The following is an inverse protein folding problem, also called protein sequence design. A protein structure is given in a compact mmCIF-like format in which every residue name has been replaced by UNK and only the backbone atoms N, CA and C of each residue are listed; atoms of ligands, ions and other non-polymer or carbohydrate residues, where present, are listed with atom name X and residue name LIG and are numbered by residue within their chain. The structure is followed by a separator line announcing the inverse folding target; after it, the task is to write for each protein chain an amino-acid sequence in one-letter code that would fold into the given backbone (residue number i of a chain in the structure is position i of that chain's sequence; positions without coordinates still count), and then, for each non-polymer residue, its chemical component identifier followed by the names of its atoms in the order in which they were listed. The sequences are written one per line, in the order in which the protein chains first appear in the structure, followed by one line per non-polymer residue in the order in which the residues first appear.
data_IF_631938131476
#
_entry.id   IF_631938131476
#
_cell.length_a   1.000
_cell.length_b   1.000
_cell.length_c   1.000
_cell.angle_alpha   90.00
_cell.angle_beta   90.00
_cell.angle_gamma   90.00
#
_symmetry.space_group_name_H-M   'P 1'
#
loop_
_entity.id
_entity.type
_entity.pdbx_description
1 polymer ?
#
# COMPACT_ATOMS: atom_id res chain seq x y z
N UNK A 1 -62.66 -15.78 42.35
CA UNK A 1 -62.37 -14.84 43.53
C UNK A 1 -61.36 -14.34 42.63
N UNK A 2 -61.27 -13.14 41.67
CA UNK A 2 -59.84 -12.82 41.15
C UNK A 2 -60.16 -11.33 41.81
N UNK A 3 -59.23 -10.95 42.78
CA UNK A 3 -59.22 -9.47 43.30
C UNK A 3 -57.95 -8.62 42.36
N UNK A 4 -58.69 -7.69 41.32
CA UNK A 4 -57.97 -7.14 40.31
C UNK A 4 -57.31 -5.89 41.66
N UNK A 5 -55.99 -5.74 41.51
CA UNK A 5 -55.45 -4.52 42.35
C UNK A 5 -55.11 -3.44 41.03
N UNK A 6 -56.25 -2.46 41.32
CA UNK A 6 -55.77 -1.00 40.62
C UNK A 6 -54.85 -0.81 41.26
N UNK A 7 -53.55 -0.50 40.33
CA UNK A 7 -52.25 0.64 40.66
C UNK A 7 -52.48 1.52 39.92
N UNK A 8 -52.54 3.09 40.24
CA UNK A 8 -53.15 4.62 39.73
C UNK A 8 -51.99 5.23 40.74
N UNK A 9 -51.09 5.19 39.57
CA UNK A 9 -50.12 6.37 40.08
C UNK A 9 -48.73 5.72 39.51
N UNK A 10 -48.61 6.43 38.08
CA UNK A 10 -47.32 6.76 37.65
C UNK A 10 -47.61 8.24 36.83
N UNK A 11 -47.38 9.23 37.54
CA UNK A 11 -47.02 10.38 37.42
C UNK A 11 -45.72 10.38 35.97
N UNK A 12 -46.61 10.54 35.14
CA UNK A 12 -45.56 11.17 33.72
C UNK A 12 -44.81 12.00 33.66
N UNK A 13 -43.43 11.89 33.95
CA UNK A 13 -42.01 12.84 33.83
C UNK A 13 -41.85 12.85 32.66
N UNK A 14 -41.96 14.21 31.57
CA UNK A 14 -41.78 14.32 30.57
C UNK A 14 -40.33 14.46 30.45
N UNK A 15 -39.83 12.70 30.06
CA UNK A 15 -38.53 12.66 29.32
C UNK A 15 -38.53 13.49 28.03
N UNK A 16 -37.66 14.45 28.75
CA UNK A 16 -37.54 15.50 27.45
C UNK A 16 -35.99 15.19 26.83
N UNK A 17 -36.34 14.01 25.89
CA UNK A 17 -34.86 13.63 24.84
C UNK A 17 -35.00 15.25 24.24
N UNK A 18 -34.13 15.74 24.66
CA UNK A 18 -33.25 16.98 24.45
C UNK A 18 -32.75 16.31 23.14
N UNK A 19 -33.56 15.77 21.87
CA UNK A 19 -32.77 15.58 20.60
C UNK A 19 -32.18 16.98 20.19
N UNK A 20 -31.10 17.10 20.25
CA UNK A 20 -29.96 18.65 19.73
C UNK A 20 -29.79 17.91 18.27
N UNK A 21 -30.78 18.21 17.00
CA UNK A 21 -30.31 18.02 16.12
C UNK A 21 -29.69 19.59 15.77
N UNK A 22 -28.46 19.58 16.39
CA UNK A 22 -27.17 20.36 15.82
C UNK A 22 -27.73 20.28 14.30
N UNK A 23 -28.23 21.19 13.30
CA UNK A 23 -28.01 21.03 11.93
C UNK A 23 -27.01 21.96 11.84
N UNK A 24 -26.00 21.47 11.72
CA UNK A 24 -24.44 22.49 11.27
C UNK A 24 -24.88 21.84 9.88
N UNK A 25 -25.56 23.24 9.67
CA UNK A 25 -25.53 23.69 8.14
C UNK A 25 -23.84 23.74 7.79
N UNK A 26 -23.35 22.97 7.39
CA UNK A 26 -22.46 23.22 6.44
C UNK A 26 -22.96 23.55 5.12
N UNK A 27 -22.17 24.71 4.91
CA UNK A 27 -22.52 25.57 3.32
C UNK A 27 -21.52 24.49 2.56
N UNK A 28 -21.43 23.77 1.96
CA UNK A 28 -20.58 22.83 1.32
C UNK A 28 -20.21 23.96 0.31
N UNK A 29 -19.17 24.51 0.42
CA UNK A 29 -18.70 24.88 0.09
C UNK A 29 -17.59 24.36 -1.27
N UNK A 30 -18.03 23.78 -2.38
CA UNK A 30 -17.16 23.15 -3.67
C UNK A 30 -16.00 23.97 -3.60
N UNK A 31 -14.95 23.41 -3.10
CA UNK A 31 -13.71 24.05 -3.20
C UNK A 31 -13.64 22.63 -4.43
N UNK A 32 -13.29 23.66 -5.86
CA UNK A 32 -12.80 23.05 -6.88
C UNK A 32 -11.34 23.32 -6.84
N UNK A 33 -10.84 22.47 -6.25
CA UNK A 33 -8.97 22.14 -6.51
C UNK A 33 -8.78 21.98 -7.67
N UNK A 34 -8.80 22.88 -8.65
CA UNK A 34 -8.10 22.97 -10.17
C UNK A 34 -6.36 21.83 -9.52
N UNK A 35 -6.53 20.68 -9.49
CA UNK A 35 -5.14 20.47 -9.42
C UNK A 35 -4.57 19.84 -10.70
N UNK A 36 -3.97 21.00 -11.13
CA UNK A 36 -3.10 20.75 -12.49
C UNK A 36 -2.31 19.34 -11.83
N UNK A 37 -2.66 18.76 -12.86
CA UNK A 37 -1.41 17.65 -12.32
C UNK A 37 -0.39 17.92 -13.46
N UNK A 38 0.70 18.53 -12.84
CA UNK A 38 2.06 19.44 -13.57
C UNK A 38 2.32 17.67 -13.93
N UNK A 39 2.67 17.46 -15.14
CA UNK A 39 3.23 16.09 -15.37
C UNK A 39 4.56 16.43 -15.45
N UNK A 40 5.34 16.62 -13.78
CA UNK A 40 6.77 16.13 -13.77
C UNK A 40 7.19 15.28 -15.14
N UNK A 41 7.88 15.94 -15.76
CA UNK A 41 8.54 15.73 -16.58
C UNK A 41 9.43 14.60 -16.00
N UNK A 42 9.32 13.18 -16.21
CA UNK A 42 10.52 12.08 -15.32
C UNK A 42 11.52 12.23 -15.77
N UNK A 43 12.40 13.21 -17.00
CA UNK A 43 13.24 12.91 -17.40
C UNK A 43 13.97 14.41 -16.60
N UNK A 44 13.67 15.21 -15.45
CA UNK A 44 14.34 16.12 -14.62
C UNK A 44 14.42 14.88 -13.23
N UNK A 45 13.98 13.97 -12.95
CA UNK A 45 13.86 13.65 -11.55
C UNK A 45 15.14 12.48 -11.75
N UNK A 46 15.13 11.87 -12.84
CA UNK A 46 16.09 10.53 -13.14
C UNK A 46 17.41 11.34 -13.39
N UNK A 47 17.69 12.16 -13.91
CA UNK A 47 19.45 12.24 -14.53
C UNK A 47 20.34 12.87 -13.07
N UNK A 48 21.15 11.86 -13.31
CA UNK A 48 22.27 11.79 -12.45
C UNK A 48 21.98 10.97 -10.75
N UNK A 49 20.19 10.68 -11.00
CA UNK A 49 19.59 9.44 -10.03
C UNK A 49 20.50 8.13 -9.92
N UNK A 50 21.20 7.73 -8.78
CA UNK A 50 21.83 6.95 -8.24
C UNK A 50 20.77 5.64 -7.44
N UNK A 51 20.72 4.37 -7.77
CA UNK A 51 19.73 3.48 -6.88
C UNK A 51 20.76 2.57 -6.90
N UNK A 52 20.58 2.41 -5.33
CA UNK A 52 21.41 1.29 -4.76
C UNK A 52 20.28 0.10 -4.49
N UNK A 53 20.33 -1.48 -4.96
CA UNK A 53 19.60 -2.39 -4.05
C UNK A 53 20.27 -3.44 -3.89
N UNK A 54 19.84 -4.56 -3.12
CA UNK A 54 19.67 -5.96 -3.13
C UNK A 54 19.35 -6.94 -4.43
N UNK A 55 20.14 -7.48 -5.12
CA UNK A 55 20.17 -8.43 -6.27
C UNK A 55 19.88 -9.78 -5.82
N UNK A 56 19.20 -10.69 -5.87
CA UNK A 56 19.07 -12.34 -5.48
C UNK A 56 18.93 -12.86 -6.42
N UNK A 57 19.89 -13.74 -6.72
CA UNK A 57 19.35 -14.76 -7.73
C UNK A 57 19.03 -16.71 -7.09
N UNK A 58 17.91 -16.86 -7.28
CA UNK A 58 17.11 -17.70 -6.90
C UNK A 58 17.79 -18.96 -7.48
N UNK A 59 18.41 -19.43 -8.22
CA UNK A 59 19.24 -20.38 -8.84
C UNK A 59 20.82 -20.75 -8.29
N UNK A 60 21.44 -19.75 -7.53
CA UNK A 60 22.66 -20.18 -6.18
C UNK A 60 21.90 -19.81 -5.28
N UNK A 61 20.83 -18.35 -4.99
CA UNK A 61 20.65 -18.12 -4.08
C UNK A 61 21.58 -17.03 -3.24
N UNK A 62 22.82 -16.21 -3.80
CA UNK A 62 23.29 -15.71 -3.82
C UNK A 62 23.21 -14.69 -4.01
N UNK A 63 23.15 -13.46 -3.04
CA UNK A 63 22.78 -11.86 -2.80
C UNK A 63 23.67 -10.98 -2.65
N UNK A 64 23.96 -10.07 -3.59
CA UNK A 64 24.92 -9.13 -3.53
C UNK A 64 24.32 -7.85 -3.38
N UNK A 65 24.60 -6.81 -3.59
CA UNK A 65 24.80 -5.32 -3.52
C UNK A 65 25.19 -4.43 -4.73
N UNK A 66 24.22 -4.15 -5.31
CA UNK A 66 24.42 -3.30 -6.31
C UNK A 66 23.72 -2.35 -7.16
N UNK A 67 23.61 -1.56 -8.45
CA UNK A 67 24.12 -0.05 -8.17
C UNK A 67 23.16 0.31 -9.75
N UNK A 68 22.53 1.10 -10.00
CA UNK A 68 22.10 1.73 -11.23
C UNK A 68 22.45 2.90 -10.94
N UNK A 69 23.11 3.72 -11.98
CA UNK A 69 23.09 5.33 -12.28
C UNK A 69 22.41 5.63 -13.83
N UNK A 70 21.68 6.30 -13.56
CA UNK A 70 20.57 7.17 -14.61
C UNK A 70 21.59 8.12 -14.96
N UNK A 71 22.14 8.81 -16.28
CA UNK A 71 22.21 9.73 -16.64
C UNK A 71 22.16 10.19 -18.26
N UNK A 72 21.30 11.63 -18.03
CA UNK A 72 20.72 12.10 -19.11
C UNK A 72 21.53 12.38 -20.54
N UNK A 73 21.33 11.69 -21.52
CA UNK A 73 22.29 12.04 -23.29
C UNK A 73 21.96 13.90 -23.02
N UNK A 74 21.32 14.41 -22.99
CA UNK A 74 21.13 15.70 -23.40
C UNK A 74 20.67 16.11 -24.67
N UNK A 75 19.84 14.77 -25.41
CA UNK A 75 19.29 14.60 -26.71
C UNK A 75 17.77 14.61 -26.27
N UNK A 76 16.71 14.63 -25.36
CA UNK A 76 15.46 15.30 -25.11
C UNK A 76 14.87 13.67 -25.10
N UNK A 77 15.61 12.58 -25.29
CA UNK A 77 15.11 11.46 -25.83
C UNK A 77 15.66 10.48 -25.01
N UNK A 78 16.75 10.41 -24.73
CA UNK A 78 17.47 8.92 -24.12
C UNK A 78 18.28 9.50 -22.81
N UNK A 79 18.21 7.68 -21.91
CA UNK A 79 19.72 7.59 -20.50
C UNK A 79 19.95 6.95 -20.95
N UNK A 80 21.45 7.06 -20.43
CA UNK A 80 22.87 5.84 -20.36
C UNK A 80 22.29 5.68 -18.83
N UNK A 81 22.25 4.06 -18.89
CA UNK A 81 22.46 3.50 -17.47
C UNK A 81 23.29 2.37 -17.18
N UNK A 82 24.34 3.23 -15.98
CA UNK A 82 24.97 2.48 -15.70
C UNK A 82 24.99 1.08 -14.71
N UNK A 83 24.95 0.24 -15.06
CA UNK A 83 24.41 -0.89 -14.18
C UNK A 83 25.14 -1.83 -13.97
N UNK A 84 25.49 -2.63 -12.58
CA UNK A 84 25.90 -4.00 -12.05
C UNK A 84 25.07 -5.02 -13.12
N UNK A 85 24.08 -5.10 -13.65
CA UNK A 85 22.99 -6.06 -14.33
C UNK A 85 23.84 -5.67 -15.99
N UNK A 86 24.24 -4.63 -16.16
CA UNK A 86 24.45 -4.22 -17.69
C UNK A 86 24.04 -2.79 -17.69
N UNK A 87 25.29 -2.33 -18.79
CA UNK A 87 25.42 -0.61 -19.09
C UNK A 87 24.16 -0.99 -20.63
N UNK A 88 23.01 -0.15 -20.45
CA UNK A 88 22.33 0.18 -21.60
C UNK A 88 21.59 1.76 -21.84
N UNK A 89 21.45 1.71 -23.49
CA UNK A 89 21.06 3.06 -23.12
C UNK A 89 19.40 2.84 -23.57
N UNK A 90 17.87 3.79 -23.01
CA UNK A 90 17.22 3.83 -22.73
C UNK A 90 16.45 4.98 -22.96
N UNK A 91 15.07 4.69 -24.16
CA UNK A 91 14.25 5.89 -24.60
C UNK A 91 13.27 6.26 -23.38
N UNK A 92 13.72 7.87 -23.06
CA UNK A 92 12.95 8.51 -22.30
C UNK A 92 11.24 8.63 -22.05
N UNK A 93 10.85 8.37 -23.48
CA UNK A 93 9.69 8.37 -22.96
C UNK A 93 8.88 6.94 -23.61
N UNK A 94 9.46 5.99 -24.34
CA UNK A 94 9.24 4.65 -23.76
C UNK A 94 9.31 3.55 -22.87
N UNK A 95 10.61 4.17 -22.44
CA UNK A 95 11.37 2.93 -21.47
C UNK A 95 11.76 1.71 -22.19
N UNK A 96 11.72 1.84 -23.67
CA UNK A 96 12.69 0.77 -24.21
C UNK A 96 14.18 0.90 -24.41
N UNK A 97 14.61 0.09 -24.19
CA UNK A 97 15.74 0.08 -24.12
C UNK A 97 16.14 -0.47 -25.57
N UNK A 98 17.05 1.06 -26.09
CA UNK A 98 17.49 1.03 -27.55
C UNK A 98 18.81 0.57 -27.89
N UNK A 99 19.96 -0.04 -26.74
CA UNK A 99 21.18 -0.43 -26.88
C UNK A 99 21.71 -1.05 -25.48
N UNK A 100 21.67 -2.17 -25.46
CA UNK A 100 22.44 -3.24 -24.29
C UNK A 100 23.45 -3.37 -24.09
N UNK A 101 24.33 -3.05 -25.16
CA UNK A 101 25.51 -2.83 -24.28
C UNK A 101 26.55 -3.92 -23.76
N UNK A 102 26.10 -5.06 -24.35
CA UNK A 102 26.64 -6.01 -24.21
C UNK A 102 26.10 -7.24 -22.88
N UNK A 103 24.55 -6.86 -22.35
CA UNK A 103 23.96 -7.59 -20.82
C UNK A 103 22.83 -8.71 -21.03
N UNK A 104 22.33 -8.47 -20.05
CA UNK A 104 21.38 -9.10 -19.79
C UNK A 104 20.17 -8.73 -20.04
N UNK A 105 20.40 -7.44 -19.92
CA UNK A 105 18.43 -7.15 -20.63
C UNK A 105 18.80 -7.44 -22.64
N UNK A 106 18.08 -7.10 -22.89
CA UNK A 106 17.50 -7.26 -24.59
C UNK A 106 17.68 -6.09 -25.48
N UNK A 107 17.89 -5.74 -26.16
CA UNK A 107 17.58 -4.65 -27.40
C UNK A 107 16.21 -4.79 -27.60
N UNK A 108 15.45 -4.04 -27.86
CA UNK A 108 14.09 -4.12 -27.78
C UNK A 108 13.02 -3.83 -26.85
N UNK A 109 13.68 -4.59 -25.32
CA UNK A 109 12.88 -4.38 -24.56
C UNK A 109 12.75 -3.51 -23.80
N UNK A 110 11.69 -3.79 -22.18
CA UNK A 110 11.32 -2.16 -21.30
C UNK A 110 12.42 -1.91 -20.38
N UNK A 111 12.81 -1.12 -19.80
CA UNK A 111 13.62 -0.70 -18.58
C UNK A 111 12.79 -1.47 -17.46
N UNK A 112 13.41 -2.25 -16.83
CA UNK A 112 12.72 -3.30 -15.27
C UNK A 112 13.16 -2.31 -14.11
N UNK A 113 13.75 -1.19 -14.26
CA UNK A 113 13.66 -0.22 -12.56
C UNK A 113 12.86 0.88 -12.85
N UNK A 114 12.26 1.08 -13.81
CA UNK A 114 11.62 2.39 -14.03
C UNK A 114 10.04 2.02 -15.02
N UNK A 115 9.30 2.38 -14.53
CA UNK A 115 8.01 2.20 -15.55
C UNK A 115 7.29 3.49 -15.73
N UNK A 116 6.63 3.90 -16.39
CA UNK A 116 5.52 5.11 -16.44
C UNK A 116 5.20 5.27 -15.44
N UNK A 117 4.92 6.42 -14.67
CA UNK A 117 4.17 6.95 -13.37
C UNK A 117 2.83 7.25 -13.74
N UNK A 118 2.37 7.18 -14.56
CA UNK A 118 1.37 7.60 -15.56
C UNK A 118 0.32 6.45 -15.15
N UNK A 119 0.92 5.16 -14.68
CA UNK A 119 -0.17 4.01 -14.66
C UNK A 119 -1.33 4.28 -13.70
N UNK A 120 -2.21 3.14 -14.40
CA UNK A 120 -3.42 3.07 -13.73
C UNK A 120 -3.90 1.41 -13.41
N UNK A 121 -4.41 1.22 -12.83
CA UNK A 121 -4.99 -0.20 -12.19
C UNK A 121 -5.48 -0.88 -13.70
N UNK A 122 -5.51 -2.02 -13.92
CA UNK A 122 -5.97 -2.46 -15.35
C UNK A 122 -5.08 -2.02 -16.30
N UNK A 123 -3.73 -1.16 -16.31
CA UNK A 123 -3.07 -1.13 -17.44
C UNK A 123 -1.87 -2.40 -17.33
N UNK A 124 -1.82 -2.83 -18.79
CA UNK A 124 -0.54 -3.35 -18.78
C UNK A 124 0.55 -2.70 -19.54
N UNK A 125 1.96 -2.94 -18.68
CA UNK A 125 3.04 -2.46 -18.76
C UNK A 125 4.06 -3.78 -19.47
N UNK A 126 4.83 -3.57 -20.62
CA UNK A 126 6.10 -4.49 -20.36
C UNK A 126 7.08 -4.16 -19.84
N UNK A 127 7.67 -5.02 -19.03
CA UNK A 127 8.86 -4.84 -17.99
C UNK A 127 9.83 -6.08 -18.68
N UNK A 128 11.23 -6.01 -18.98
CA UNK A 128 12.30 -6.49 -18.96
C UNK A 128 12.25 -7.75 -17.90
N UNK A 129 12.90 -8.83 -18.36
CA UNK A 129 13.17 -9.74 -17.19
C UNK A 129 14.74 -10.17 -17.42
N UNK A 130 15.23 -10.54 -17.12
CA UNK A 130 17.27 -10.55 -17.45
C UNK A 130 16.97 -11.92 -18.35
N UNK A 131 17.86 -11.92 -18.86
CA UNK A 131 17.93 -12.73 -20.40
C UNK A 131 16.80 -13.18 -21.17
N UNK A 132 15.62 -12.28 -20.78
CA UNK A 132 14.25 -13.01 -21.17
C UNK A 132 13.57 -12.07 -21.90
N UNK A 133 13.41 -10.62 -21.56
CA UNK A 133 13.42 -9.69 -22.67
C UNK A 133 11.62 -9.55 -22.12
N UNK A 134 10.84 -9.35 -22.79
CA UNK A 134 9.57 -8.74 -22.01
C UNK A 134 8.58 -9.32 -21.61
N UNK A 135 8.08 -9.09 -20.51
CA UNK A 135 7.29 -9.71 -20.43
C UNK A 135 5.59 -8.64 -19.91
N UNK A 136 4.70 -9.20 -19.93
CA UNK A 136 3.56 -8.11 -19.75
C UNK A 136 2.91 -8.34 -18.13
N UNK A 137 2.80 -7.05 -17.39
CA UNK A 137 2.73 -7.16 -16.04
C UNK A 137 1.39 -6.07 -15.89
N UNK A 138 0.07 -6.34 -15.18
CA UNK A 138 -0.98 -6.12 -15.10
C UNK A 138 -0.77 -5.42 -13.79
N UNK A 139 -1.22 -4.17 -14.01
CA UNK A 139 -1.10 -3.32 -12.74
C UNK A 139 -2.43 -3.69 -11.71
N UNK A 140 -2.38 -4.32 -11.05
CA UNK A 140 -3.43 -4.85 -10.08
C UNK A 140 -3.78 -3.98 -8.98
N UNK A 141 -2.94 -3.10 -8.10
CA UNK A 141 -4.12 -2.89 -7.11
C UNK A 141 -2.90 -1.54 -6.67
N UNK A 142 -3.17 -0.41 -6.10
CA UNK A 142 -2.15 0.32 -5.47
C UNK A 142 -2.27 0.10 -3.97
N UNK A 143 -0.76 -0.11 -3.67
CA UNK A 143 -0.84 -0.49 -2.09
C UNK A 143 0.49 0.69 -1.46
N UNK A 144 0.72 0.44 0.33
CA UNK A 144 1.58 0.86 0.51
C UNK A 144 2.56 -0.01 1.14
N UNK A 145 3.85 -0.02 0.24
CA UNK A 145 5.13 -1.01 1.34
C UNK A 145 5.56 -0.56 1.96
N UNK A 146 6.29 -1.55 2.56
CA UNK A 146 7.68 -0.71 3.61
C UNK A 146 8.99 -1.53 3.56
N UNK A 147 9.69 -0.33 2.95
CA UNK A 147 11.65 -1.17 2.66
C UNK A 147 12.43 -0.34 3.17
N UNK A 148 13.34 -0.96 4.36
CA UNK A 148 14.16 -0.39 5.07
C UNK A 148 13.64 0.65 6.10
N UNK A 149 12.60 0.81 6.32
CA UNK A 149 12.30 1.32 7.82
C UNK A 149 11.17 2.26 7.04
N UNK A 150 11.43 2.59 5.49
CA UNK A 150 10.49 3.95 4.41
C UNK A 150 9.31 3.30 3.96
N UNK A 151 7.95 3.96 4.22
CA UNK A 151 7.13 3.37 3.29
C UNK A 151 6.57 4.64 1.83
N UNK A 152 6.62 3.04 1.06
CA UNK A 152 6.17 3.68 -0.30
C UNK A 152 4.80 3.73 -0.91
N UNK A 153 4.08 4.39 -1.39
CA UNK A 153 3.10 3.83 -1.83
C UNK A 153 3.17 3.61 -3.33
N UNK A 154 2.95 2.07 -3.96
CA UNK A 154 3.48 1.57 -4.96
C UNK A 154 2.31 1.40 -5.76
N UNK A 155 2.17 1.18 -6.94
CA UNK A 155 1.07 0.57 -8.05
C UNK A 155 2.22 -1.39 -7.72
N UNK A 156 1.26 -2.57 -7.35
CA UNK A 156 1.52 -3.52 -7.51
C UNK A 156 1.20 -3.84 -8.66
N UNK A 157 2.01 -4.73 -9.44
CA UNK A 157 2.06 -5.10 -10.74
C UNK A 157 2.27 -6.94 -10.64
N UNK A 158 1.54 -7.72 -11.41
CA UNK A 158 1.63 -9.38 -11.32
C UNK A 158 1.77 -9.50 -12.59
N UNK A 159 2.78 -10.58 -13.06
CA UNK A 159 2.81 -11.34 -14.80
C UNK A 159 2.30 -12.78 -14.44
N UNK A 160 2.03 -12.98 -15.95
CA UNK A 160 1.44 -14.20 -15.54
C UNK A 160 2.06 -15.78 -15.58
N UNK A 161 3.54 -14.92 -15.52
CA UNK A 161 4.67 -15.71 -15.07
C UNK A 161 4.89 -16.48 -13.50
N UNK A 162 3.87 -15.19 -13.04
CA UNK A 162 4.19 -15.39 -11.01
C UNK A 162 5.63 -14.50 -10.70
N UNK A 163 5.74 -13.51 -11.66
CA UNK A 163 6.51 -11.93 -11.24
C UNK A 163 5.68 -11.05 -10.37
N UNK A 164 6.09 -10.33 -9.41
CA UNK A 164 5.10 -9.43 -9.06
C UNK A 164 6.20 -8.69 -8.64
N UNK A 165 6.29 -7.05 -8.92
CA UNK A 165 6.74 -5.82 -8.69
C UNK A 165 5.85 -5.13 -8.43
N UNK A 166 6.59 -3.98 -7.50
CA UNK A 166 6.12 -2.47 -6.76
C UNK A 166 7.25 -1.82 -6.90
N UNK A 167 5.98 -0.47 -8.09
CA UNK A 167 6.88 0.36 -8.73
C UNK A 167 6.17 1.56 -7.66
N UNK A 168 7.00 2.66 -7.34
CA UNK A 168 6.77 3.40 -6.50
C UNK A 168 5.92 4.89 -7.74
N UNK A 169 4.58 5.37 -7.06
CA UNK A 169 3.24 6.20 -7.99
C UNK A 169 3.71 7.19 -8.80
N UNK A 170 4.70 7.88 -7.91
CA UNK A 170 5.05 9.29 -8.53
C UNK A 170 6.00 9.36 -9.27
N UNK A 171 7.08 8.55 -9.55
CA UNK A 171 8.45 8.40 -9.60
C UNK A 171 8.64 6.80 -10.76
N UNK A 172 7.62 6.15 -10.79
CA UNK A 172 7.38 4.97 -11.63
C UNK A 172 8.77 4.14 -11.03
N UNK A 173 9.88 4.41 -10.26
CA UNK A 173 10.86 3.39 -9.32
C UNK A 173 10.40 2.83 -9.17
N UNK A 174 11.46 1.52 -9.13
CA UNK A 174 11.45 0.10 -8.29
C UNK A 174 11.61 -0.01 -7.17
N UNK A 175 10.66 -0.55 -6.39
CA UNK A 175 10.80 -0.70 -4.53
C UNK A 175 11.58 -1.78 -4.58
N UNK A 176 10.53 -2.77 -4.76
CA UNK A 176 10.43 -4.12 -4.81
C UNK A 176 10.32 -5.16 -5.72
N UNK A 177 10.66 -6.13 -6.16
CA UNK A 177 10.17 -7.23 -7.02
C UNK A 177 10.74 -8.32 -7.33
N UNK A 178 10.16 -9.17 -7.47
CA UNK A 178 10.74 -10.79 -7.94
C UNK A 178 10.07 -11.26 -9.03
N UNK A 179 11.26 -11.33 -10.01
CA UNK A 179 11.02 -11.82 -11.07
C UNK A 179 11.12 -13.33 -11.39
N UNK A 180 10.39 -14.07 -12.34
CA UNK A 180 10.69 -15.19 -12.85
C UNK A 180 10.57 -15.41 -14.05
N UNK A 181 11.47 -16.53 -14.01
CA UNK A 181 11.72 -16.54 -15.86
C UNK A 181 10.19 -17.31 -16.43
N UNK A 182 10.14 -17.13 -17.90
CA UNK A 182 8.87 -17.88 -18.25
C UNK A 182 9.19 -19.23 -18.54
N UNK A 183 10.84 -19.06 -19.56
CA UNK A 183 11.44 -20.33 -19.78
C UNK A 183 12.56 -21.05 -18.75
N UNK A 184 12.06 -22.22 -18.29
CA UNK A 184 13.25 -23.27 -17.53
C UNK A 184 14.72 -23.05 -17.57
N UNK A 185 14.96 -22.41 -18.96
CA UNK A 185 16.66 -22.35 -19.75
C UNK A 185 17.33 -21.42 -18.40
N UNK A 186 16.71 -20.26 -18.02
CA UNK A 186 17.56 -19.55 -17.93
C UNK A 186 16.90 -19.68 -16.16
N UNK A 187 16.49 -20.53 -15.34
CA UNK A 187 16.33 -21.03 -13.89
C UNK A 187 15.25 -20.00 -13.00
N UNK A 188 15.07 -20.61 -12.01
CA UNK A 188 13.59 -19.57 -11.29
C UNK A 188 13.80 -18.24 -11.43
N UNK A 189 14.43 -17.63 -11.59
CA UNK A 189 14.43 -15.73 -11.65
C UNK A 189 15.11 -15.63 -10.63
N UNK A 190 14.99 -14.07 -10.00
CA UNK A 190 15.76 -13.15 -9.24
C UNK A 190 14.82 -12.67 -8.63
N UNK A 191 15.53 -12.05 -7.19
CA UNK A 191 14.83 -10.43 -6.77
C UNK A 191 15.55 -9.39 -6.86
N UNK A 192 14.97 -8.52 -6.61
CA UNK A 192 15.35 -6.53 -6.01
C UNK A 192 14.25 -6.21 -5.17
N UNK A 193 15.15 -6.18 -4.43
CA UNK A 193 14.76 -4.72 -3.39
C UNK A 193 15.85 -3.41 -2.89
N UNK A 194 15.12 -2.84 -3.15
CA UNK A 194 15.64 -1.01 -3.18
C UNK A 194 16.13 -0.94 -1.97
N UNK A 195 17.76 -0.50 -1.60
CA UNK A 195 18.06 0.02 -0.28
C UNK A 195 18.03 1.68 -0.13
N UNK A 196 18.47 2.32 -1.57
CA UNK A 196 18.43 3.84 -1.19
C UNK A 196 18.38 4.50 -2.66
N UNK A 197 17.96 5.87 -2.82
CA UNK A 197 18.38 5.98 -4.00
C UNK A 197 19.09 7.78 -3.46
N UNK A 198 19.57 8.46 -4.76
CA UNK A 198 19.71 9.57 -4.56
C UNK A 198 18.10 10.50 -4.37
N UNK A 199 17.78 10.10 -5.52
CA UNK A 199 16.34 10.81 -5.70
C UNK A 199 15.28 10.67 -4.44
N UNK A 200 15.10 12.11 -4.20
CA UNK A 200 14.18 12.15 -2.55
C UNK A 200 12.72 11.61 -2.97
N UNK A 201 12.01 10.71 -3.04
CA UNK A 201 10.96 9.86 -2.89
C UNK A 201 9.95 10.35 -2.27
N UNK A 202 8.99 11.34 -2.41
CA UNK A 202 8.03 11.75 -1.20
C UNK A 202 7.48 10.14 -0.06
N UNK A 203 7.09 10.41 1.09
CA UNK A 203 6.82 9.28 1.28
C UNK A 203 5.40 9.16 0.61
N UNK A 204 4.89 7.72 0.98
CA UNK A 204 3.57 7.48 0.77
C UNK A 204 2.52 8.40 1.61
N UNK A 205 1.80 8.95 1.05
CA UNK A 205 0.84 9.96 2.14
C UNK A 205 0.61 9.27 3.26
N UNK A 206 0.92 9.22 4.57
CA UNK A 206 0.61 8.38 5.64
C UNK A 206 -0.80 7.98 6.18
N UNK A 207 -0.74 7.26 6.45
CA UNK A 207 -1.82 7.59 7.76
C UNK A 207 -1.48 8.30 8.35
N UNK A 208 -0.74 8.88 8.94
CA UNK A 208 -0.87 10.53 8.97
C UNK A 208 -2.21 11.01 9.09
N UNK A 209 -2.72 11.01 7.35
CA UNK A 209 -4.11 11.67 7.43
C UNK A 209 -5.14 11.36 8.07
N UNK A 210 -4.70 9.83 8.48
CA UNK A 210 -5.91 9.36 9.70
C UNK A 210 -5.15 9.81 10.54
N UNK A 211 -4.18 9.95 11.46
CA UNK A 211 -4.24 10.24 12.07
C UNK A 211 -4.21 11.69 12.51
N UNK A 212 -4.13 12.92 12.12
CA UNK A 212 -4.43 13.75 11.46
C UNK A 212 -6.21 14.27 11.39
N UNK A 213 -6.86 13.15 10.67
CA UNK A 213 -8.42 13.19 10.81
C UNK A 213 -8.70 12.71 11.98
N UNK A 214 -7.90 11.88 13.20
CA UNK A 214 -8.40 11.62 14.20
C UNK A 214 -7.99 12.65 15.47
N UNK A 215 -6.93 13.65 15.18
CA UNK A 215 -6.94 14.22 15.92
C UNK A 215 -7.76 15.84 15.60
N UNK A 216 -8.14 15.99 14.55
CA UNK A 216 -9.16 16.42 14.37
C UNK A 216 -10.58 16.55 14.55
N UNK A 217 -10.46 15.19 15.22
CA UNK A 217 -11.87 14.65 15.89
C UNK A 217 -11.80 14.75 16.79
N UNK A 218 -10.71 14.32 17.65
CA UNK A 218 -10.40 14.46 19.41
C UNK A 218 -10.64 16.19 19.58
N UNK A 219 -9.61 16.73 18.98
CA UNK A 219 -9.79 18.71 19.12
C UNK A 219 -11.18 18.70 18.57
N UNK A 220 -11.71 18.72 17.89
CA UNK A 220 -13.10 18.88 17.68
C UNK A 220 -14.16 18.33 19.10
N UNK A 221 -14.05 17.34 19.38
CA UNK A 221 -14.67 16.23 20.53
C UNK A 221 -14.68 17.49 21.96
N UNK A 222 -13.46 17.90 21.66
CA UNK A 222 -12.72 18.74 23.32
C UNK A 222 -13.68 19.83 23.58
N UNK A 223 -13.66 20.72 22.09
CA UNK A 223 -14.29 21.99 21.79
C UNK A 223 -16.08 22.09 22.12
N UNK A 224 -16.52 21.01 21.51
CA UNK A 224 -17.62 20.70 21.82
C UNK A 224 -18.18 20.35 23.43
N UNK A 225 -17.11 19.22 23.88
CA UNK A 225 -17.39 19.24 25.42
C UNK A 225 -17.44 20.57 25.91
N UNK A 226 -16.26 21.23 25.97
CA UNK A 226 -16.06 22.83 26.64
C UNK A 226 -16.63 23.63 26.17
N UNK A 227 -18.08 23.79 25.09
CA UNK A 227 -19.18 24.79 25.00
C UNK A 227 -20.64 24.02 25.77
N UNK A 228 -20.76 22.80 25.95
CA UNK A 228 -21.53 22.40 26.59
C UNK A 228 -20.80 22.45 28.31
N UNK A 229 -19.90 22.19 28.35
CA UNK A 229 -19.49 22.78 29.87
C UNK A 229 -19.88 23.91 30.71
N UNK A 230 -19.67 25.30 29.90
CA UNK A 230 -19.84 26.43 29.49
C UNK A 230 -21.28 26.72 29.80
N UNK A 231 -22.12 26.19 29.24
CA UNK A 231 -23.69 26.47 29.61
C UNK A 231 -24.04 26.10 30.28
N UNK A 232 -24.02 25.17 31.11
CA UNK A 232 -24.19 24.57 32.34
C UNK A 232 -23.97 25.09 33.44
N UNK A 233 -22.40 25.90 33.31
CA UNK A 233 -22.08 26.51 34.07
C UNK A 233 -23.11 28.42 34.24
N UNK A 234 -22.97 28.70 33.17
CA UNK A 234 -24.07 29.84 33.11
C UNK A 234 -25.53 30.23 33.48
N UNK A 235 -25.99 28.84 33.08
CA UNK A 235 -27.41 28.81 33.89
C UNK A 235 -27.58 28.68 35.20
N UNK A 236 -26.48 28.57 36.07
CA UNK A 236 -26.74 28.98 37.51
C UNK A 236 -27.29 27.88 38.70
N UNK A 237 -27.41 26.39 37.78
CA UNK A 237 -27.74 24.93 38.18
C UNK A 237 -26.80 24.22 39.27
N UNK A 238 -25.12 24.68 39.31
CA UNK A 238 -24.77 24.14 39.96
C UNK A 238 -24.83 24.71 42.06
N UNK A 239 -25.62 24.79 42.68
CA UNK A 239 -25.66 25.40 43.66
C UNK A 239 -26.44 24.45 44.64
N UNK A 240 -26.88 22.99 44.20
CA UNK A 240 -27.40 21.75 44.62
C UNK A 240 -26.90 20.90 44.70
N UNK A 241 -25.95 20.53 44.92
CA UNK A 241 -24.87 19.18 45.27
C UNK A 241 -24.31 19.06 46.59
N UNK A 242 -24.98 19.40 47.53
CA UNK A 242 -24.69 19.19 48.75
C UNK A 242 -25.58 17.83 49.21
N UNK A 243 -24.87 16.86 49.41
CA UNK A 243 -24.70 15.63 50.53
C UNK A 243 -25.59 14.31 49.40
N UNK A 244 -24.94 14.04 49.18
CA UNK A 244 -24.93 12.58 48.73
C UNK A 244 -23.57 11.47 49.29
N UNK A 245 -23.47 11.23 50.95
CA UNK A 245 -23.06 10.31 51.43
C UNK A 245 -22.37 9.12 50.54
N UNK A 246 -21.60 9.08 50.49
CA UNK A 246 -21.51 7.78 49.60
C UNK A 246 -20.84 6.44 50.53
N UNK A 247 -21.69 5.86 50.19
CA UNK A 247 -21.62 4.41 51.10
C UNK A 247 -20.31 3.57 50.87
N UNK A 248 -19.58 3.86 51.47
CA UNK A 248 -18.49 2.50 51.92
C UNK A 248 -19.00 1.16 51.68
N UNK A 249 -19.01 0.47 50.68
CA UNK A 249 -19.37 -0.98 50.11
C UNK A 249 -18.14 -1.83 50.10
N UNK A 250 -17.54 -2.07 51.14
CA UNK A 250 -15.98 -3.08 51.01
C UNK A 250 -17.29 -4.27 51.02
N UNK A 251 -16.81 -5.30 49.94
CA UNK A 251 -17.43 -6.23 49.07
C UNK A 251 -16.31 -6.68 48.24
N UNK A 252 -15.52 -7.85 49.47
CA UNK A 252 -14.91 -9.44 49.01
C UNK A 252 -15.02 -9.74 47.31
N UNK A 253 -13.99 -9.66 47.22
CA UNK A 253 -12.61 -11.16 46.50
C UNK A 253 -13.88 -12.29 46.38
N UNK A 254 -14.06 -12.51 44.97
CA UNK A 254 -14.32 -13.44 44.40
C UNK A 254 -13.86 -14.24 43.08
N UNK A 255 -13.33 -15.48 43.16
CA UNK A 255 -13.27 -16.45 42.00
C UNK A 255 -12.57 -15.76 40.56
N UNK A 256 -11.24 -16.25 41.06
CA UNK A 256 -10.49 -16.13 39.44
C UNK A 256 -11.13 -17.57 38.84
N UNK A 257 -11.50 -17.26 37.58
CA UNK A 257 -12.57 -18.68 36.84
C UNK A 257 -11.17 -19.36 36.21
N UNK A 258 -11.55 -21.10 35.79
CA UNK A 258 -10.09 -21.30 35.64
C UNK A 258 -10.45 -21.44 33.80
N UNK A 259 -9.40 -21.04 32.80
CA UNK A 259 -9.14 -20.42 31.38
C UNK A 259 -10.13 -21.84 31.03
N UNK A 260 -10.90 -21.95 30.22
CA UNK A 260 -11.27 -22.49 29.05
C UNK A 260 -10.49 -22.90 28.42
N UNK A 261 -10.08 -24.73 27.79
CA UNK A 261 -8.97 -25.10 26.79
C UNK A 261 -9.18 -24.52 25.79
N UNK A 262 -7.83 -24.32 24.88
CA UNK A 262 -8.33 -24.05 23.92
C UNK A 262 -8.08 -25.18 23.02
N UNK A 263 -9.20 -25.02 21.71
CA UNK A 263 -9.54 -26.19 20.73
C UNK A 263 -8.24 -26.72 20.38
N UNK A 264 -7.81 -28.21 20.55
CA UNK A 264 -6.92 -28.08 19.33
C UNK A 264 -6.77 -28.15 18.06
N UNK A 265 -6.01 -27.33 17.47
CA UNK A 265 -5.83 -27.53 15.81
C UNK A 265 -6.18 -28.49 15.48
N UNK A 266 -7.20 -29.08 14.63
CA UNK A 266 -7.09 -30.65 13.43
C UNK A 266 -6.35 -29.77 12.22
N UNK A 267 -5.55 -31.29 13.01
CA UNK A 267 -4.61 -31.02 11.26
C UNK A 267 -5.11 -31.50 9.98
N UNK A 268 -4.81 -30.47 9.20
CA UNK A 268 -5.08 -30.37 8.14
C UNK A 268 -4.81 -31.21 7.20
N UNK A 269 -6.01 -31.63 6.62
CA UNK A 269 -5.81 -33.16 5.51
C UNK A 269 -4.58 -32.62 4.46
N UNK A 270 -4.26 -33.69 4.11
CA UNK A 270 -3.49 -33.37 2.65
C UNK A 270 -4.03 -33.34 1.48
N UNK A 271 -3.71 -32.29 0.67
CA UNK A 271 -4.25 -31.81 -0.49
C UNK A 271 -3.70 -33.09 -1.57
N UNK A 272 -5.47 -33.39 -2.47
CA UNK A 272 -5.25 -34.50 -3.24
C UNK A 272 -3.81 -34.03 -4.29
N UNK A 273 -3.03 -34.52 -4.66
CA UNK A 273 -1.72 -34.58 -5.61
C UNK A 273 -2.06 -34.14 -6.57
N UNK A 274 -1.92 -32.99 -7.79
CA UNK A 274 -2.09 -32.87 -9.16
C UNK A 274 -2.12 -33.88 -10.38
N UNK A 275 -2.93 -34.31 -10.54
CA UNK A 275 -2.63 -35.33 -11.77
C UNK A 275 -1.53 -34.91 -12.81
N UNK A 276 -0.46 -35.45 -13.11
CA UNK A 276 0.29 -35.12 -14.07
C UNK A 276 -0.53 -34.96 -15.09
N UNK A 277 0.08 -33.63 -16.04
CA UNK A 277 -0.44 -33.06 -17.17
C UNK A 277 0.12 -34.43 -18.15
N UNK A 278 -0.29 -34.56 -18.98
CA UNK A 278 0.38 -35.92 -20.11
C UNK A 278 0.97 -34.85 -21.22
N UNK A 279 2.35 -35.32 -21.69
CA UNK A 279 2.97 -34.46 -22.79
C UNK A 279 2.35 -34.58 -23.85
N UNK A 280 2.07 -33.44 -24.31
CA UNK A 280 1.65 -32.96 -25.71
C UNK A 280 2.58 -33.31 -27.02
N UNK A 281 2.22 -34.23 -27.79
CA UNK A 281 3.21 -34.21 -28.78
C UNK A 281 3.72 -33.21 -29.55
N UNK A 282 5.16 -33.77 -29.97
CA UNK A 282 5.64 -32.10 -30.48
C UNK A 282 5.27 -32.58 -32.10
N UNK A 283 4.98 -31.08 -32.34
CA UNK A 283 4.58 -30.83 -33.89
C UNK A 283 5.80 -30.81 -34.20
N UNK A 284 5.96 -31.79 -35.80
CA UNK A 284 6.78 -32.08 -36.63
C UNK A 284 7.14 -30.72 -36.96
N UNK A 285 8.08 -29.84 -37.26
CA UNK A 285 7.89 -28.44 -38.45
C UNK A 285 8.59 -28.99 -39.76
N UNK A 286 7.94 -28.74 -40.52
CA UNK A 286 8.15 -28.92 -41.74
C UNK A 286 9.19 -27.53 -42.32
N UNK A 287 10.51 -28.24 -42.99
CA UNK A 287 11.40 -27.32 -43.68
C UNK A 287 10.77 -26.36 -44.97
N UNK A 288 10.76 -25.05 -44.83
CA UNK A 288 10.41 -24.36 -46.07
C UNK A 288 11.85 -23.70 -46.22
#
# INVERSE_FOLDING_TARGET
MTKRMKISGLKSFPTIFILFFVTLTLKTQTISCNVSHQTIHASTIMDGMNYNYTYKDFSTGASQTASEEFNYMGDGEKYSVSSTLGDRIMNNATREIVDDLGNGFLNGSHECFLVPSNASVGLLINISVLLEGDQPFMVDTVTTLKVSGERYRCYRLESPSGSVAFYEQRTGLLINGTFVHSSMDFGPGYSIEMKNTTVTIPPAPGDDMETLIIAAIIGAGILAFSIILSHFRKKGGLSRLKGSTIPSSSKTRGGQKPAKPVPACKEAKPVPACKEAKPVPAREMEEI
#
